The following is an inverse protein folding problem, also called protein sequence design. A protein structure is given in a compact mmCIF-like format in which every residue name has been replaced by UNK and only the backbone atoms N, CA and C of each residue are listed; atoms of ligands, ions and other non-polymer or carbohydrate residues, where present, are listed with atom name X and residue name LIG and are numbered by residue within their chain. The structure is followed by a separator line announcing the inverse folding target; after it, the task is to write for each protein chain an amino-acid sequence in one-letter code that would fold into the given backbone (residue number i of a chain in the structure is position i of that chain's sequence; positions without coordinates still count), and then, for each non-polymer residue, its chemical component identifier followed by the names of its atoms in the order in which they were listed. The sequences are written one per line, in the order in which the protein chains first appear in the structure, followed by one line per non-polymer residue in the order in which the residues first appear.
data_IF_275764341675
#
_entry.id   IF_275764341675
#
_cell.length_a   1.000
_cell.length_b   1.000
_cell.length_c   1.000
_cell.angle_alpha   90.00
_cell.angle_beta   90.00
_cell.angle_gamma   90.00
#
_symmetry.space_group_name_H-M   'P 1'
#
loop_
_entity.id
_entity.type
_entity.pdbx_description
1 polymer ?
#
# COMPACT_ATOMS: atom_id res chain seq x y z
N UNK A 1 10.36 15.82 17.78
CA UNK A 1 10.13 16.13 16.56
C UNK A 1 9.99 15.15 15.47
N UNK A 2 8.70 14.85 15.20
CA UNK A 2 8.22 13.72 14.24
C UNK A 2 9.22 14.07 12.55
N UNK A 3 10.65 13.65 12.13
CA UNK A 3 11.06 13.46 10.87
C UNK A 3 10.00 13.05 9.93
N UNK A 4 9.08 13.83 9.61
CA UNK A 4 8.17 13.48 8.66
C UNK A 4 9.12 13.80 6.94
N UNK A 5 9.45 12.35 6.44
CA UNK A 5 10.73 12.90 5.11
C UNK A 5 9.92 14.37 4.38
N UNK A 6 11.35 14.79 4.15
CA UNK A 6 11.27 16.65 3.71
C UNK A 6 10.96 16.10 2.34
N UNK A 7 10.63 15.26 1.79
CA UNK A 7 9.45 14.83 0.54
C UNK A 7 8.03 14.77 0.66
N UNK A 8 7.66 14.52 1.66
CA UNK A 8 5.88 14.21 1.92
C UNK A 8 5.24 15.49 1.14
N UNK A 9 5.49 17.04 0.93
CA UNK A 9 4.86 17.99 0.41
C UNK A 9 4.95 17.36 -1.16
N UNK A 10 5.78 17.08 -1.59
CA UNK A 10 5.49 16.65 -3.03
C UNK A 10 3.98 15.93 -3.36
N UNK A 11 3.30 14.95 -2.63
CA UNK A 11 2.24 14.45 -2.93
C UNK A 11 1.19 15.36 -2.95
N UNK A 12 1.77 16.18 -1.75
CA UNK A 12 0.60 17.38 -1.46
C UNK A 12 0.38 18.11 -2.63
N UNK A 13 1.01 18.53 -3.11
CA UNK A 13 1.47 19.54 -4.27
C UNK A 13 1.27 19.19 -5.79
N UNK A 14 1.41 17.26 -5.90
CA UNK A 14 0.97 17.65 -6.84
C UNK A 14 -0.35 17.09 -7.28
N UNK A 15 -1.30 17.00 -6.73
CA UNK A 15 -2.63 17.28 -6.74
C UNK A 15 -3.13 18.41 -7.23
N UNK A 16 -3.20 19.19 -7.01
CA UNK A 16 -3.47 20.84 -7.34
C UNK A 16 -2.49 21.20 -8.67
N UNK A 17 -1.24 20.63 -8.76
CA UNK A 17 -0.56 20.74 -10.05
C UNK A 17 -1.62 20.01 -11.05
N UNK A 18 -1.27 18.80 -11.04
CA UNK A 18 -1.96 18.00 -12.20
C UNK A 18 -3.62 18.48 -12.46
N UNK A 19 -4.53 19.06 -11.08
CA UNK A 19 -5.36 19.82 -11.53
C UNK A 19 -5.62 20.79 -12.34
N UNK A 20 -4.04 21.59 -11.85
CA UNK A 20 -4.30 23.14 -12.67
C UNK A 20 -4.09 23.00 -14.14
N UNK A 21 -3.16 21.96 -14.32
CA UNK A 21 -2.72 21.50 -15.58
C UNK A 21 -3.90 20.92 -16.65
N UNK A 22 -4.48 19.90 -16.19
CA UNK A 22 -5.73 19.17 -16.70
C UNK A 22 -6.63 20.67 -16.79
N UNK A 23 -7.38 21.61 -16.50
CA UNK A 23 -7.95 22.43 -15.92
C UNK A 23 -7.65 23.31 -17.60
N UNK A 24 -6.58 23.73 -17.53
CA UNK A 24 -5.57 24.73 -19.06
C UNK A 24 -6.12 24.11 -20.21
N UNK A 25 -6.10 22.52 -20.21
CA UNK A 25 -6.80 22.35 -21.45
C UNK A 25 -8.11 21.70 -21.83
N UNK A 26 -9.18 22.21 -20.76
CA UNK A 26 -10.14 21.82 -20.49
C UNK A 26 -11.18 23.18 -20.50
N UNK A 27 -12.65 22.53 -20.26
CA UNK A 27 -13.77 23.74 -19.58
C UNK A 27 -13.07 24.92 -18.56
N UNK A 28 -13.29 25.81 -18.49
CA UNK A 28 -12.71 26.93 -18.10
C UNK A 28 -13.97 27.48 -17.07
N UNK A 29 -14.60 26.48 -16.32
CA UNK A 29 -15.72 26.50 -15.71
C UNK A 29 -15.67 26.22 -14.19
N UNK A 30 -16.21 26.77 -12.90
CA UNK A 30 -15.70 26.59 -11.70
C UNK A 30 -15.46 25.34 -11.52
N UNK A 31 -17.13 24.71 -11.86
CA UNK A 31 -17.41 23.17 -11.85
C UNK A 31 -17.13 22.40 -12.26
N UNK A 32 -16.01 22.45 -13.37
CA UNK A 32 -15.14 21.80 -14.07
C UNK A 32 -13.84 21.22 -13.16
N UNK A 33 -13.85 22.61 -12.93
CA UNK A 33 -12.28 22.88 -11.61
C UNK A 33 -12.30 21.89 -10.49
N UNK A 34 -13.38 21.91 -9.81
CA UNK A 34 -13.86 21.25 -8.80
C UNK A 34 -14.12 19.71 -9.22
N UNK A 35 -14.95 18.84 -10.20
CA UNK A 35 -14.64 17.89 -10.42
C UNK A 35 -13.93 17.43 -10.67
N UNK A 36 -12.72 18.18 -11.26
CA UNK A 36 -11.48 17.50 -12.03
C UNK A 36 -10.31 17.43 -10.60
N UNK A 37 -10.40 18.36 -9.46
CA UNK A 37 -9.44 18.39 -8.15
C UNK A 37 -10.42 17.14 -8.09
N UNK A 38 -11.52 16.83 -7.51
CA UNK A 38 -11.92 15.56 -6.83
C UNK A 38 -11.84 14.54 -7.37
N UNK A 39 -11.69 14.24 -8.88
CA UNK A 39 -11.22 12.77 -9.46
C UNK A 39 -10.23 12.38 -9.34
N UNK A 40 -8.95 13.75 -9.45
CA UNK A 40 -7.69 13.17 -9.27
C UNK A 40 -7.30 13.00 -7.82
N UNK A 41 -8.21 13.30 -6.69
CA UNK A 41 -7.70 12.92 -5.28
C UNK A 41 -8.21 12.01 -5.38
N UNK A 42 -9.37 11.08 -5.87
CA UNK A 42 -9.23 10.14 -5.33
C UNK A 42 -8.79 8.85 -6.33
N UNK A 43 -8.42 8.85 -7.43
CA UNK A 43 -6.98 8.40 -8.13
C UNK A 43 -5.99 8.31 -7.82
N UNK A 44 -4.90 9.24 -7.00
CA UNK A 44 -3.99 9.44 -6.08
C UNK A 44 -4.27 9.04 -4.82
N UNK A 45 -5.62 8.76 -4.02
CA UNK A 45 -5.78 7.65 -3.20
C UNK A 45 -5.51 6.12 -3.34
N UNK A 46 -6.19 6.11 -4.28
CA UNK A 46 -6.47 4.55 -5.02
C UNK A 46 -5.22 4.12 -5.28
N UNK A 47 -4.44 4.68 -5.89
CA UNK A 47 -2.70 4.74 -6.11
C UNK A 47 -2.19 4.52 -4.59
N UNK A 48 -2.20 5.20 -4.10
CA UNK A 48 -1.60 5.64 -3.54
C UNK A 48 -1.72 4.06 -1.95
N UNK A 49 -3.09 3.70 -2.03
CA UNK A 49 -3.42 2.43 -1.36
C UNK A 49 -3.01 1.84 -1.47
N UNK A 50 -2.85 1.36 -2.86
CA UNK A 50 -2.10 0.03 -3.28
C UNK A 50 -0.80 -0.23 -3.50
N UNK A 51 -0.24 1.02 -3.85
CA UNK A 51 1.33 1.15 -3.47
C UNK A 51 1.65 0.74 -2.03
N UNK A 52 1.07 0.93 -1.26
CA UNK A 52 0.79 0.71 0.44
C UNK A 52 0.62 -0.93 0.41
N UNK A 53 -0.42 -1.05 0.16
CA UNK A 53 -0.87 -2.78 -0.16
C UNK A 53 0.41 -3.54 -0.36
N UNK A 54 0.89 -3.33 -1.36
CA UNK A 54 1.92 -4.29 -2.63
C UNK A 54 3.07 -4.10 -1.56
N UNK A 55 3.65 -2.51 -0.84
CA UNK A 55 5.32 -2.17 0.00
C UNK A 55 5.20 -3.09 1.57
N UNK A 56 3.64 -3.25 2.25
CA UNK A 56 3.26 -3.94 3.36
C UNK A 56 3.57 -5.27 2.73
N UNK A 57 3.69 -5.79 1.41
CA UNK A 57 3.75 -6.98 1.14
C UNK A 57 2.30 -7.97 1.89
N UNK A 58 1.31 -7.78 2.42
CA UNK A 58 0.22 -8.36 2.91
C UNK A 58 -0.24 -8.82 1.84
N UNK A 59 -0.36 -8.98 0.64
CA UNK A 59 -0.48 -9.74 -0.27
C UNK A 59 0.37 -10.62 -0.95
N UNK A 60 1.69 -10.73 -0.70
CA UNK A 60 2.63 -11.23 -1.06
C UNK A 60 2.00 -13.49 -0.89
N UNK A 61 1.97 -13.80 -1.60
CA UNK A 61 1.36 -14.61 -1.20
C UNK A 61 2.20 -16.05 -0.55
N UNK A 62 3.57 -15.90 -0.80
CA UNK A 62 5.13 -16.35 0.26
C UNK A 62 4.99 -16.00 1.54
N UNK A 63 4.40 -14.73 1.76
CA UNK A 63 4.42 -14.22 3.27
C UNK A 63 4.23 -15.14 4.09
N UNK A 64 4.79 -14.69 5.67
CA UNK A 64 4.79 -15.41 6.49
C UNK A 64 2.97 -15.71 6.88
N UNK A 65 2.16 -14.12 6.89
CA UNK A 65 0.83 -14.62 7.24
C UNK A 65 -0.04 -15.39 6.39
N UNK A 66 -0.37 -15.35 4.86
CA UNK A 66 -0.17 -16.11 3.67
C UNK A 66 0.06 -17.77 4.05
N UNK A 67 1.04 -17.66 4.21
CA UNK A 67 1.76 -19.44 4.55
C UNK A 67 1.17 -19.82 6.03
N UNK A 68 1.31 -19.24 7.04
CA UNK A 68 0.56 -19.55 8.04
C UNK A 68 -1.17 -19.96 8.20
N UNK A 69 -1.93 -19.31 7.11
CA UNK A 69 -3.29 -19.06 6.91
C UNK A 69 -3.59 -20.05 6.16
N UNK A 70 -2.72 -20.37 4.98
CA UNK A 70 -2.80 -21.81 4.21
C UNK A 70 -2.68 -22.97 5.55
N UNK A 71 -1.71 -22.95 5.81
CA UNK A 71 -1.72 -24.29 6.81
C UNK A 71 -2.42 -24.44 7.73
N UNK A 72 -3.30 -22.97 8.23
CA UNK A 72 -4.24 -23.94 9.16
C UNK A 72 -5.86 -24.17 8.15
N UNK A 73 -5.41 -23.84 6.67
CA UNK A 73 -7.19 -24.27 6.49
C UNK A 73 -6.71 -25.78 5.63
N UNK A 74 -5.37 -25.79 5.81
CA UNK A 74 -4.81 -27.24 5.47
C UNK A 74 -6.07 -28.74 6.19
N UNK A 75 -5.84 -29.84 5.56
CA UNK A 75 -6.80 -31.16 6.30
C UNK A 75 -5.80 -31.65 7.25
N UNK A 76 -6.51 -32.28 8.13
CA UNK A 76 -5.53 -33.05 9.36
C UNK A 76 -4.32 -33.81 8.82
N UNK A 77 -4.49 -34.72 8.13
CA UNK A 77 -3.49 -35.63 7.12
C UNK A 77 -2.29 -34.54 6.46
N UNK A 78 -2.79 -33.49 5.89
CA UNK A 78 -1.43 -32.68 5.12
C UNK A 78 -0.97 -31.72 6.39
N UNK A 79 -1.44 -31.38 7.03
CA UNK A 79 -0.60 -30.58 8.13
C UNK A 79 0.23 -31.40 9.30
N UNK A 80 0.16 -32.93 9.35
CA UNK A 80 0.79 -34.12 10.22
C UNK A 80 2.20 -34.11 9.03
N UNK A 81 2.05 -34.00 7.84
CA UNK A 81 2.75 -34.43 6.23
C UNK A 81 3.92 -32.82 6.33
N UNK A 82 3.28 -31.56 6.49
CA UNK A 82 4.42 -30.31 6.74
C UNK A 82 4.37 -29.99 8.10
N UNK A 83 4.60 -30.66 8.97
CA UNK A 83 4.39 -30.32 10.47
C UNK A 83 6.25 -29.93 10.24
N UNK A 84 6.93 -30.76 10.08
CA UNK A 84 8.31 -30.76 10.35
C UNK A 84 9.30 -29.63 8.94
N UNK A 85 8.30 -29.28 8.16
CA UNK A 85 8.80 -28.14 6.54
C UNK A 85 8.35 -26.87 7.45
N UNK A 86 9.74 -26.41 7.59
CA UNK A 86 9.92 -24.65 7.79
C UNK A 86 9.19 -23.90 7.03
N UNK A 87 8.89 -24.17 5.67
CA UNK A 87 8.32 -23.84 4.57
C UNK A 87 7.02 -23.36 4.44
N UNK A 88 6.16 -24.53 4.71
CA UNK A 88 4.70 -24.60 5.13
C UNK A 88 4.22 -24.69 6.04
N UNK A 89 4.83 -24.69 7.42
CA UNK A 89 4.57 -24.23 8.63
C UNK A 89 5.34 -23.36 9.51
N UNK A 90 5.20 -22.13 8.94
CA UNK A 90 6.19 -21.00 9.98
C UNK A 90 5.74 -20.69 10.85
N UNK A 91 7.12 -21.29 11.92
CA UNK A 91 6.91 -20.86 13.24
C UNK A 91 7.37 -20.10 13.65
N UNK A 92 7.64 -18.84 13.03
CA UNK A 92 8.44 -17.75 13.12
C UNK A 92 8.19 -16.75 12.40
N UNK A 93 8.01 -15.55 12.93
CA UNK A 93 7.48 -14.67 11.30
C UNK A 93 9.01 -14.00 10.95
N UNK A 94 9.48 -14.26 9.21
CA UNK A 94 10.10 -14.29 8.51
C UNK A 94 11.40 -12.92 8.95
N UNK A 95 10.57 -12.20 9.82
CA UNK A 95 11.44 -10.60 10.21
C UNK A 95 10.55 -10.15 11.28
N UNK A 96 11.83 -10.01 12.67
CA UNK A 96 10.98 -9.39 13.72
C UNK A 96 10.67 -7.83 13.45
N UNK A 97 11.26 -7.20 12.06
CA UNK A 97 10.74 -5.64 12.42
C UNK A 97 10.69 -5.66 10.99
N UNK A 98 9.30 -5.22 10.39
CA UNK A 98 9.51 -4.62 9.10
C UNK A 98 9.59 -2.83 9.20
N UNK A 99 10.51 -3.00 8.17
CA UNK A 99 11.17 -1.65 7.82
C UNK A 99 10.25 -1.16 6.53
N UNK A 100 9.57 -0.57 7.31
CA UNK A 100 8.32 0.51 6.19
C UNK A 100 9.36 1.61 5.93
N UNK A 101 9.86 1.48 4.24
CA UNK A 101 10.62 2.23 3.56
C UNK A 101 10.06 3.48 4.18
N UNK A 102 11.24 4.79 4.42
CA UNK A 102 11.02 6.07 4.84
C UNK A 102 10.21 6.76 3.84
N UNK A 103 10.02 6.78 2.41
CA UNK A 103 9.54 7.68 1.59
C UNK A 103 7.69 7.13 1.37
N UNK A 104 7.18 6.07 2.36
CA UNK A 104 6.32 5.79 2.42
C UNK A 104 5.28 5.76 3.60
N UNK A 105 6.28 5.58 4.96
CA UNK A 105 5.58 6.40 6.06
C UNK A 105 4.96 7.61 6.21
N UNK A 106 5.43 8.82 5.00
CA UNK A 106 4.54 9.97 5.04
C UNK A 106 2.88 9.64 4.89
N UNK A 107 2.28 8.74 4.13
CA UNK A 107 1.20 8.24 3.81
C UNK A 107 0.69 7.69 4.59
N UNK A 108 1.32 7.26 5.94
CA UNK A 108 0.42 6.47 7.02
C UNK A 108 0.57 7.63 8.13
N UNK A 109 0.84 8.84 8.22
CA UNK A 109 0.52 9.81 9.28
C UNK A 109 -0.48 10.86 8.65
#
# INVERSE_FOLDING_TARGET
MSHLPQRSWVYILMTPLCTIVSWLFSLHTWTHFINLFFTFSIIFAILLFTLLVIQEGILDVTSYGFRRFKYQMMRKKDKDRYESDSFFNPKQPKKSEYVVQSWIKPALY
#
